data_IF_056581443429
#
_entry.id   IF_056581443429
#
_cell.length_a   1.000
_cell.length_b   1.000
_cell.length_c   1.000
_cell.angle_alpha   90.00
_cell.angle_beta   90.00
_cell.angle_gamma   90.00
#
_symmetry.space_group_name_H-M   'P 1'
#
loop_
_entity.id
_entity.type
_entity.pdbx_description
1 polymer ?
#
# COMPACT_ATOMS: atom_id res chain seq x y z
N UNK A 1 -5.90 10.61 -14.79
CA UNK A 1 -6.93 9.64 -14.08
C UNK A 1 -6.64 10.62 -13.04
N UNK A 2 -7.80 11.00 -12.23
CA UNK A 2 -8.73 11.74 -11.53
C UNK A 2 -9.02 10.67 -10.00
N UNK A 3 -8.64 11.18 -9.05
CA UNK A 3 -9.33 10.35 -7.72
C UNK A 3 -10.11 11.68 -6.54
N UNK A 4 -10.95 10.99 -5.91
CA UNK A 4 -11.48 11.85 -4.91
C UNK A 4 -11.28 11.04 -3.96
N UNK A 5 -10.56 12.32 -3.02
CA UNK A 5 -10.38 12.07 -1.17
C UNK A 5 -11.16 13.19 -0.66
N UNK A 6 -10.77 13.54 0.86
CA UNK A 6 -10.72 14.20 1.86
C UNK A 6 -10.90 15.68 1.27
N UNK A 7 -9.76 15.68 -0.25
CA UNK A 7 -9.60 17.40 -0.43
C UNK A 7 -10.35 17.67 -1.83
N UNK A 8 -11.35 16.69 -2.17
CA UNK A 8 -11.85 16.73 -3.47
C UNK A 8 -10.90 16.09 -4.21
N UNK A 9 -11.84 15.98 -5.86
CA UNK A 9 -10.97 15.36 -6.96
C UNK A 9 -9.78 16.02 -7.00
N UNK A 10 -8.71 15.29 -7.51
CA UNK A 10 -7.13 15.32 -7.58
C UNK A 10 -6.38 14.10 -8.39
N UNK A 11 -4.86 14.51 -8.17
CA UNK A 11 -4.20 13.33 -9.16
C UNK A 11 -3.99 12.65 -7.78
N UNK A 12 -3.40 11.29 -8.16
CA UNK A 12 -2.64 10.48 -6.73
C UNK A 12 -1.36 10.39 -7.17
N UNK A 13 -0.61 10.46 -6.17
CA UNK A 13 0.71 9.94 -6.61
C UNK A 13 0.68 9.23 -5.20
N UNK A 14 2.14 7.57 -5.76
CA UNK A 14 2.39 7.10 -4.20
C UNK A 14 4.00 7.62 -3.88
N UNK A 15 3.76 6.93 -3.12
CA UNK A 15 5.11 7.55 -2.15
C UNK A 15 6.65 6.43 -2.91
N UNK A 16 6.12 4.98 -3.23
CA UNK A 16 7.20 4.73 -3.95
C UNK A 16 6.52 3.12 -4.29
N UNK A 17 6.94 2.30 -5.49
CA UNK A 17 6.90 1.20 -5.92
C UNK A 17 7.83 0.35 -6.62
N UNK A 18 7.80 -0.82 -6.92
CA UNK A 18 8.82 -1.65 -7.63
C UNK A 18 8.03 -2.49 -8.68
N UNK A 19 8.48 -2.53 -10.08
CA UNK A 19 7.69 -3.03 -11.26
C UNK A 19 8.52 -4.06 -11.07
N UNK A 20 8.30 -5.57 -10.68
CA UNK A 20 8.37 -6.72 -12.15
C UNK A 20 8.20 -7.31 -12.90
N UNK A 21 8.07 -8.38 -13.30
CA UNK A 21 7.76 -9.27 -14.53
C UNK A 21 6.84 -9.42 -14.52
N UNK A 22 6.32 -10.05 -13.10
CA UNK A 22 5.08 -10.44 -12.72
C UNK A 22 4.06 -9.87 -12.00
N UNK A 23 4.12 -8.73 -11.09
CA UNK A 23 3.66 -7.65 -10.51
C UNK A 23 4.35 -6.59 -9.84
N UNK A 24 3.46 -5.62 -9.52
CA UNK A 24 4.14 -4.24 -8.84
C UNK A 24 4.17 -4.44 -7.16
N UNK A 25 4.94 -3.84 -6.50
CA UNK A 25 4.78 -3.90 -5.05
C UNK A 25 4.26 -2.25 -4.90
N UNK A 26 3.58 -1.61 -4.11
CA UNK A 26 3.16 -0.39 -4.00
C UNK A 26 3.33 -0.06 -2.32
N UNK A 27 4.00 0.70 -2.09
CA UNK A 27 4.32 1.30 -0.96
C UNK A 27 3.72 2.14 -0.28
N UNK A 28 3.16 2.64 0.91
CA UNK A 28 2.45 4.06 1.43
C UNK A 28 3.50 4.27 2.82
N UNK A 29 4.01 5.11 2.82
CA UNK A 29 5.01 5.27 4.07
C UNK A 29 4.43 6.86 4.64
N UNK A 30 4.52 5.99 6.27
CA UNK A 30 3.58 6.69 7.70
C UNK A 30 5.14 6.67 8.91
N UNK A 31 4.60 7.79 9.90
CA UNK A 31 5.49 7.58 10.64
C UNK A 31 4.66 6.54 11.64
N UNK A 32 3.35 6.73 11.88
CA UNK A 32 2.21 5.58 12.63
C UNK A 32 1.86 5.21 11.47
N UNK A 33 0.72 3.93 11.41
CA UNK A 33 -0.13 3.63 10.98
C UNK A 33 -1.57 3.99 11.01
N UNK A 34 -2.02 4.27 9.83
CA UNK A 34 -3.43 5.61 10.00
C UNK A 34 -4.42 4.46 9.08
N UNK A 35 -5.65 4.42 9.29
CA UNK A 35 -6.84 4.24 8.29
C UNK A 35 -6.43 5.01 6.87
N UNK A 36 -6.23 6.02 6.93
CA UNK A 36 -6.36 7.34 6.06
C UNK A 36 -5.23 6.64 4.46
N UNK A 37 -3.64 5.61 5.62
CA UNK A 37 -3.20 4.82 4.75
C UNK A 37 -3.33 4.03 3.61
N UNK A 38 -4.67 2.85 4.83
CA UNK A 38 -5.16 1.95 4.08
C UNK A 38 -5.89 2.34 2.83
N UNK A 39 -6.37 3.45 2.96
CA UNK A 39 -7.45 4.17 1.72
C UNK A 39 -7.10 4.69 0.49
N UNK A 40 -5.74 5.10 0.80
CA UNK A 40 -4.95 6.06 -0.22
C UNK A 40 -4.49 5.02 -1.00
N UNK A 41 -3.80 3.43 -0.13
CA UNK A 41 -3.10 2.14 -0.47
C UNK A 41 -4.45 1.71 -1.70
N UNK A 42 -5.47 0.89 -1.01
CA UNK A 42 -6.53 0.87 -2.18
C UNK A 42 -7.66 1.70 -3.28
N UNK A 43 -8.00 2.76 -2.43
CA UNK A 43 -8.75 3.63 -3.29
C UNK A 43 -8.06 4.62 -4.35
N UNK A 44 -6.67 4.60 -4.15
CA UNK A 44 -6.04 6.17 -5.22
C UNK A 44 -4.62 4.81 -5.82
N UNK A 45 -3.97 4.46 -5.45
CA UNK A 45 -2.64 3.72 -5.68
C UNK A 45 -3.05 2.03 -6.66
N UNK A 46 -3.43 1.33 -5.88
CA UNK A 46 -4.26 0.39 -6.39
C UNK A 46 -4.69 0.48 -7.91
N UNK A 47 -5.96 1.13 -8.02
CA UNK A 47 -6.29 1.39 -9.27
C UNK A 47 -5.86 1.84 -10.51
N UNK A 48 -4.62 2.81 -9.72
CA UNK A 48 -3.57 3.91 -10.77
C UNK A 48 -2.44 2.84 -11.15
N UNK A 49 -2.14 2.25 -10.23
CA UNK A 49 -0.75 1.24 -11.10
C UNK A 49 -1.38 0.21 -11.42
N UNK A 50 -2.39 -0.48 -11.23
CA UNK A 50 -3.52 -1.49 -12.13
C UNK A 50 -3.52 -1.01 -13.83
N UNK A 51 -4.26 0.03 -13.46
CA UNK A 51 -4.13 0.85 -15.30
C UNK A 51 -2.59 0.93 -16.08
N UNK A 52 -1.81 0.95 -15.14
CA UNK A 52 -0.96 1.86 -15.55
C UNK A 52 0.27 0.13 -16.32
N UNK A 53 -0.03 -0.65 -15.57
CA UNK A 53 1.08 -2.04 -15.39
C UNK A 53 0.36 -2.67 -15.66
N UNK A 54 -1.02 -3.15 -15.81
CA UNK A 54 -2.11 -4.56 -15.84
C UNK A 54 -1.81 -5.62 -15.63
N UNK A 55 -0.81 -5.22 -14.18
CA UNK A 55 -0.43 -6.49 -13.84
C UNK A 55 -1.07 -6.73 -12.05
N UNK A 56 -1.12 -7.52 -11.33
CA UNK A 56 -0.95 -7.94 -9.81
C UNK A 56 -0.01 -7.03 -8.84
N UNK A 57 -0.87 -5.93 -8.02
CA UNK A 57 -0.46 -4.71 -7.17
C UNK A 57 -0.48 -5.63 -5.34
N UNK A 58 0.56 -5.60 -4.92
CA UNK A 58 0.60 -5.94 -3.69
C UNK A 58 0.78 -4.58 -3.10
N UNK A 59 0.38 -4.30 -2.20
CA UNK A 59 -0.30 -3.08 -1.29
C UNK A 59 1.06 -3.37 0.47
N UNK A 60 2.21 -2.35 0.27
CA UNK A 60 2.45 -2.62 1.59
C UNK A 60 2.31 -1.30 2.48
N UNK A 61 1.44 -1.00 3.50
CA UNK A 61 1.69 -0.11 4.42
C UNK A 61 3.03 -0.25 5.38
N UNK A 62 3.79 0.74 5.28
CA UNK A 62 5.33 0.90 5.99
C UNK A 62 4.88 1.53 7.07
N UNK A 63 5.42 1.60 7.92
CA UNK A 63 4.89 2.51 9.19
C UNK A 63 5.98 1.59 10.51
N UNK A 64 6.49 3.15 11.12
CA UNK A 64 7.55 2.82 12.45
C UNK A 64 6.50 2.50 13.63
N UNK A 65 5.51 3.17 13.81
CA UNK A 65 4.70 3.01 15.04
C UNK A 65 3.29 2.29 14.33
N UNK A 66 2.93 0.91 14.91
CA UNK A 66 1.70 0.26 14.60
C UNK A 66 0.79 0.96 15.83
N UNK A 67 -0.39 1.46 15.54
CA UNK A 67 -1.80 2.38 15.89
C UNK A 67 -2.44 0.69 16.39
N UNK A 68 -2.41 -0.63 15.12
CA UNK A 68 -3.38 -1.50 15.43
C UNK A 68 -4.80 -0.94 15.02
N UNK A 69 -4.35 0.01 13.97
CA UNK A 69 -6.69 0.60 14.07
C UNK A 69 -7.19 0.10 13.35
N UNK A 70 -6.75 -0.61 12.38
CA UNK A 70 -7.39 -2.17 11.42
C UNK A 70 -7.42 -3.73 11.92
N UNK A 71 -8.21 -4.01 12.23
CA UNK A 71 -8.05 -5.55 12.70
C UNK A 71 -7.81 -6.12 11.89
N UNK A 72 -8.03 -6.32 10.49
CA UNK A 72 -7.99 -6.91 9.86
C UNK A 72 -7.25 -6.59 8.64
N UNK A 73 -5.73 -6.21 9.17
CA UNK A 73 -4.61 -6.14 8.98
C UNK A 73 -4.15 -7.51 8.73
N UNK A 74 -3.25 -7.58 7.26
CA UNK A 74 -2.22 -8.74 7.71
C UNK A 74 -0.68 -8.16 8.01
N UNK A 75 -0.39 -8.50 8.66
CA UNK A 75 0.87 -8.13 9.43
C UNK A 75 2.23 -8.71 8.63
N UNK A 76 3.34 -8.38 8.74
CA UNK A 76 4.54 -8.54 8.27
C UNK A 76 5.68 -8.41 8.64
N UNK A 77 6.39 -9.54 9.28
CA UNK A 77 7.24 -9.62 10.41
C UNK A 77 8.79 -9.34 9.52
N UNK A 78 8.96 -8.87 8.41
CA UNK A 78 9.90 -8.92 7.31
C UNK A 78 9.60 -7.98 6.71
N UNK A 79 10.41 -7.00 5.80
CA UNK A 79 10.75 -6.81 4.22
C UNK A 79 10.04 -7.68 3.10
N UNK A 80 10.90 -8.99 3.56
CA UNK A 80 11.17 -9.82 2.75
C UNK A 80 9.67 -10.54 2.79
N UNK A 81 9.27 -11.10 3.71
CA UNK A 81 7.55 -11.58 3.75
C UNK A 81 6.68 -10.41 2.96
N UNK A 82 6.54 -9.66 3.26
CA UNK A 82 5.84 -8.32 2.67
C UNK A 82 6.03 -8.13 1.36
N UNK A 83 7.05 -8.35 0.29
CA UNK A 83 7.71 -8.99 -0.87
C UNK A 83 6.98 -9.80 -1.18
N UNK A 84 6.72 -10.79 -0.56
CA UNK A 84 6.33 -12.13 -1.18
C UNK A 84 5.29 -12.73 -1.16
N UNK A 85 4.49 -11.86 -0.43
CA UNK A 85 2.92 -11.83 0.18
C UNK A 85 1.75 -11.70 -1.42
N UNK A 86 1.20 -12.44 -1.39
CA UNK A 86 -0.12 -12.93 -2.79
C UNK A 86 -0.68 -11.09 -3.06
N UNK A 87 -0.57 -10.50 -3.86
CA UNK A 87 -2.01 -9.35 -4.67
C UNK A 87 -2.94 -9.46 -3.58
N UNK A 88 -3.42 -11.12 -3.66
CA UNK A 88 -5.17 -11.30 -2.99
C UNK A 88 -5.24 -10.63 -1.72
N UNK A 89 -3.55 -10.99 -1.09
CA UNK A 89 -3.87 -10.85 1.01
C UNK A 89 -4.48 -9.35 0.94
N UNK A 90 -5.12 -8.29 0.04
CA UNK A 90 -4.89 -7.46 0.94
C UNK A 90 -3.64 -6.31 1.48
N UNK A 91 -4.10 -5.35 1.97
CA UNK A 91 -3.07 -4.63 2.56
C UNK A 91 -2.10 -5.17 3.54
N UNK A 92 -0.91 -5.37 3.09
CA UNK A 92 0.37 -6.12 4.32
C UNK A 92 0.90 -4.09 5.25
N UNK A 93 0.69 -4.62 6.67
CA UNK A 93 1.61 -3.91 7.62
C UNK A 93 2.78 -4.18 7.40
N UNK A 94 3.33 -3.54 7.39
CA UNK A 94 5.30 -3.84 7.44
C UNK A 94 5.84 -2.72 8.63
N UNK A 95 5.92 -3.17 9.79
CA UNK A 95 6.84 -2.17 10.68
C UNK A 95 8.22 -1.87 10.43
N UNK A 96 9.13 -0.84 10.01
CA UNK A 96 9.85 -0.38 10.12
C UNK A 96 10.87 0.34 11.14
N UNK A 97 12.00 -0.42 11.62
CA UNK A 97 12.57 -0.05 13.09
C UNK A 97 13.46 0.52 13.00
N UNK A 98 14.39 0.74 11.82
CA UNK A 98 15.97 1.28 11.56
C UNK A 98 16.41 0.24 10.65
#
# INVERSE_FOLDING_TARGET
MRFEDSNGIGYAQTDSYLVLNSRVICFECKLTETLAGYSQLEKLYKPLLQAIYERPIVLVLTCKNLSRLDLRRTEANSLREALLAPATKGVITFQWLG
#
